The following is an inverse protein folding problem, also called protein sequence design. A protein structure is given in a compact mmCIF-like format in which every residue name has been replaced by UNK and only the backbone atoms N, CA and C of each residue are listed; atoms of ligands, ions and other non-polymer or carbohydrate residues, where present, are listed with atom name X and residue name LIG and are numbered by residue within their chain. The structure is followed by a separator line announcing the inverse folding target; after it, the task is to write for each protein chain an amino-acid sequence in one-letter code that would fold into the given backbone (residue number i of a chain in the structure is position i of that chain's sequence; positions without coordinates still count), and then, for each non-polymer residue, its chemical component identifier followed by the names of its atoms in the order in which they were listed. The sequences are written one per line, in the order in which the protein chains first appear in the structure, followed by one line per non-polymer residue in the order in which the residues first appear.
data_IF_171105462283
#
_entry.id   IF_171105462283
#
_cell.length_a   1.000
_cell.length_b   1.000
_cell.length_c   1.000
_cell.angle_alpha   90.00
_cell.angle_beta   90.00
_cell.angle_gamma   90.00
#
_symmetry.space_group_name_H-M   'P 1'
#
loop_
_entity.id
_entity.type
_entity.pdbx_description
1 polymer ?
#
# COMPACT_ATOMS: atom_id res chain seq x y z
N UNK A 1 -1.86 -9.59 19.21
CA UNK A 1 -1.43 -8.43 18.92
C UNK A 1 -1.05 -7.80 17.27
N UNK A 2 -0.23 -8.43 16.33
CA UNK A 2 -0.13 -7.75 14.84
C UNK A 2 -1.22 -7.66 13.90
N UNK A 3 -2.11 -9.13 14.20
CA UNK A 3 -3.39 -9.43 13.47
C UNK A 3 -4.11 -8.65 13.69
N UNK A 4 -4.03 -8.08 15.20
CA UNK A 4 -5.46 -6.79 15.11
C UNK A 4 -5.09 -5.60 14.64
N UNK A 5 -3.75 -5.39 14.29
CA UNK A 5 -3.71 -3.98 14.18
C UNK A 5 -3.57 -3.66 12.65
N UNK A 6 -3.18 -5.22 11.54
CA UNK A 6 -3.59 -5.38 10.94
C UNK A 6 -4.94 -5.58 10.04
N UNK A 7 -5.79 -5.80 11.23
CA UNK A 7 -7.26 -6.17 10.71
C UNK A 7 -7.92 -4.38 10.61
N UNK A 8 -7.51 -3.78 12.04
CA UNK A 8 -7.82 -2.51 11.73
C UNK A 8 -7.39 -1.54 10.73
N UNK A 9 -5.92 -2.07 9.92
CA UNK A 9 -5.42 -1.54 8.97
C UNK A 9 -6.66 -1.42 7.15
N UNK A 10 -6.53 -2.86 7.26
CA UNK A 10 -7.57 -3.38 6.34
C UNK A 10 -8.88 -3.03 6.44
N UNK A 11 -9.48 -2.84 7.30
CA UNK A 11 -11.03 -2.04 7.43
C UNK A 11 -11.04 -1.06 7.23
N UNK A 12 -9.83 -0.27 7.49
CA UNK A 12 -9.85 0.81 7.17
C UNK A 12 -9.65 1.19 5.75
N UNK A 13 -8.75 0.56 4.90
CA UNK A 13 -8.53 0.52 3.67
C UNK A 13 -9.62 0.18 2.78
N UNK A 14 -9.89 -1.15 3.38
CA UNK A 14 -12.12 -1.22 2.64
C UNK A 14 -12.91 -1.00 3.18
N UNK A 15 -12.84 0.47 4.17
CA UNK A 15 -14.14 0.88 4.20
C UNK A 15 -15.49 1.18 3.44
N UNK A 16 -14.69 1.67 1.96
CA UNK A 16 -15.06 1.77 0.65
C UNK A 16 -14.84 1.30 -0.66
N UNK A 17 -15.53 1.16 -1.84
CA UNK A 17 -15.41 1.38 -2.53
C UNK A 17 -14.20 2.31 -2.95
N UNK A 18 -12.69 2.05 -3.39
CA UNK A 18 -11.75 2.64 -3.67
C UNK A 18 -10.78 2.12 -4.32
N UNK A 19 -9.64 2.79 -5.11
CA UNK A 19 -9.01 2.68 -6.19
C UNK A 19 -7.95 2.12 -4.90
N UNK A 20 -6.75 1.24 -6.11
CA UNK A 20 -5.82 0.52 -4.63
C UNK A 20 -5.02 1.61 -4.30
N UNK A 21 -4.13 2.65 -4.50
CA UNK A 21 -3.11 4.14 -4.01
C UNK A 21 -4.31 4.75 -3.26
N UNK A 22 -5.52 5.05 -3.04
CA UNK A 22 -6.16 5.34 -2.08
C UNK A 22 -6.18 4.78 -0.69
N UNK A 23 -6.64 3.00 -1.08
CA UNK A 23 -6.93 2.20 -0.03
C UNK A 23 -5.60 1.71 0.55
N UNK A 24 -4.23 2.38 -0.01
CA UNK A 24 -2.94 2.57 0.49
C UNK A 24 -2.79 4.05 1.36
N UNK A 25 -3.06 4.95 0.69
CA UNK A 25 -3.00 6.13 1.37
C UNK A 25 -3.78 5.97 3.16
N UNK A 26 -5.09 5.53 3.00
CA UNK A 26 -5.87 5.57 3.97
C UNK A 26 -5.41 4.33 4.99
N UNK A 27 -4.94 3.18 4.69
CA UNK A 27 -4.58 2.42 5.44
C UNK A 27 -3.24 2.63 6.55
N UNK A 28 -1.98 3.37 5.79
CA UNK A 28 -0.85 3.54 5.94
C UNK A 28 -0.84 5.09 7.21
N UNK A 29 -2.62 6.02 7.18
CA UNK A 29 -2.42 6.64 7.84
C UNK A 29 -2.27 6.63 9.28
N UNK A 30 -3.10 5.22 9.48
CA UNK A 30 -3.56 4.49 10.95
C UNK A 30 -2.15 4.41 11.48
N UNK A 31 -2.38 4.29 13.07
CA UNK A 31 -1.47 4.96 13.78
C UNK A 31 -1.04 3.42 14.20
N UNK A 32 -2.27 2.26 14.36
CA UNK A 32 -1.81 0.78 13.85
C UNK A 32 -0.98 0.14 12.30
N UNK A 33 -0.72 1.03 11.98
CA UNK A 33 0.45 0.77 10.65
C UNK A 33 1.68 0.82 11.38
N UNK A 34 1.76 1.75 12.28
CA UNK A 34 3.49 2.33 12.94
C UNK A 34 3.55 1.14 13.81
N UNK A 35 2.79 0.68 14.35
CA UNK A 35 2.51 -0.54 15.28
C UNK A 35 3.02 -1.49 14.75
N UNK A 36 3.25 -2.05 13.09
CA UNK A 36 3.32 -3.59 12.92
C UNK A 36 4.67 -3.43 12.25
N UNK A 37 5.04 -4.46 12.63
CA UNK A 37 6.18 -4.83 12.24
C UNK A 37 6.59 -5.14 10.43
N UNK A 38 7.82 -4.72 10.45
CA UNK A 38 8.03 -4.76 8.62
C UNK A 38 7.38 -5.62 8.06
N UNK A 39 7.55 -7.35 8.45
CA UNK A 39 7.04 -8.19 7.31
C UNK A 39 5.39 -7.56 7.20
N UNK A 40 4.94 -7.88 8.13
CA UNK A 40 3.54 -7.42 8.36
C UNK A 40 2.85 -6.02 7.42
N UNK A 41 3.84 -4.92 7.30
CA UNK A 41 3.32 -4.29 6.82
C UNK A 41 3.72 -4.69 5.28
N UNK A 42 4.49 -5.02 4.69
CA UNK A 42 4.20 -5.78 3.37
C UNK A 42 3.32 -6.62 2.96
N UNK A 43 2.86 -7.76 3.74
CA UNK A 43 1.36 -7.77 3.44
C UNK A 43 0.58 -7.57 3.60
N UNK A 44 0.44 -6.05 4.34
CA UNK A 44 -1.14 -5.36 4.28
C UNK A 44 -0.45 -4.62 3.15
N UNK A 45 -0.02 -4.03 2.36
CA UNK A 45 0.17 -3.63 1.03
C UNK A 45 -0.09 -3.99 -0.04
N UNK A 46 0.40 -5.42 0.29
CA UNK A 46 0.04 -6.74 -0.91
C UNK A 46 -1.72 -6.90 -0.97
N UNK A 47 -2.45 -6.96 0.54
CA UNK A 47 -3.46 -7.26 0.49
C UNK A 47 -4.13 -6.12 -0.06
N UNK A 48 -3.78 -4.60 -0.06
CA UNK A 48 -4.20 -3.24 -0.47
C UNK A 48 -3.99 -3.04 -1.49
N UNK A 49 -3.56 -3.61 -2.58
CA UNK A 49 -3.56 -3.55 -4.11
C UNK A 49 -3.78 -5.07 -4.76
N UNK A 50 -4.30 -5.91 -4.16
CA UNK A 50 -4.42 -7.35 -5.14
C UNK A 50 -6.33 -7.61 -5.64
N UNK A 51 -6.92 -6.54 -4.82
CA UNK A 51 -8.62 -6.00 -4.35
C UNK A 51 -8.71 -4.91 -5.91
N UNK A 52 -8.83 -5.53 -7.29
CA UNK A 52 -9.60 -4.96 -8.28
C UNK A 52 -11.24 -4.56 -7.28
N UNK A 53 -11.36 -2.66 -7.47
CA UNK A 53 -12.22 -2.54 -7.18
C UNK A 53 -13.65 -2.85 -7.81
N UNK A 54 -14.37 -3.71 -8.06
CA UNK A 54 -15.76 -4.50 -8.96
C UNK A 54 -16.13 -2.91 -10.17
N UNK A 55 -15.84 -3.42 -11.25
CA UNK A 55 -15.88 -2.29 -12.44
C UNK A 55 -17.07 -1.22 -12.01
N UNK A 56 -16.96 -0.20 -11.65
CA UNK A 56 -17.69 0.52 -11.63
C UNK A 56 -17.94 0.98 -13.37
N UNK A 57 -18.81 0.80 -13.92
CA UNK A 57 -18.90 0.70 -15.14
C UNK A 57 -18.17 1.83 -16.17
N UNK A 58 -17.54 1.57 -16.91
CA UNK A 58 -16.66 2.24 -17.61
C UNK A 58 -17.12 3.76 -18.50
N UNK A 59 -18.57 4.48 -17.78
CA UNK A 59 -19.15 4.97 -18.64
C UNK A 59 -18.43 6.49 -18.00
N UNK A 60 -18.18 7.17 -18.76
CA UNK A 60 -17.40 8.94 -19.01
C UNK A 60 -16.49 9.46 -18.21
N UNK A 61 -15.54 8.91 -18.39
CA UNK A 61 -14.47 10.16 -18.98
C UNK A 61 -13.87 10.27 -20.30
N UNK A 62 -13.99 9.56 -21.76
CA UNK A 62 -13.84 10.45 -22.60
C UNK A 62 -13.80 11.72 -22.82
N UNK A 63 -13.01 12.34 -22.31
CA UNK A 63 -12.38 13.80 -22.05
C UNK A 63 -11.21 13.94 -23.37
N UNK A 64 -11.40 15.06 -24.33
CA UNK A 64 -10.38 15.04 -25.29
C UNK A 64 -8.80 15.33 -24.21
N UNK A 65 -7.97 14.95 -24.72
CA UNK A 65 -6.36 15.17 -24.17
C UNK A 65 -6.64 16.68 -24.39
N UNK A 66 -6.86 17.40 -23.42
CA UNK A 66 -6.02 18.67 -23.85
C UNK A 66 -4.33 19.21 -23.71
N UNK A 67 -4.19 20.00 -24.22
CA UNK A 67 -2.52 19.66 -24.33
C UNK A 67 -2.21 20.62 -23.40
N UNK A 68 -1.07 20.50 -22.90
CA UNK A 68 0.24 20.99 -21.86
C UNK A 68 0.37 22.33 -21.65
N UNK A 69 -0.45 23.02 -20.74
CA UNK A 69 -0.43 24.52 -20.15
C UNK A 69 1.14 24.51 -19.18
N UNK A 70 2.31 24.91 -20.10
CA UNK A 70 2.99 25.35 -18.86
C UNK A 70 2.91 26.59 -18.20
N UNK A 71 3.02 26.13 -17.01
CA UNK A 71 3.08 27.75 -15.87
C UNK A 71 4.45 28.13 -16.10
N UNK A 72 4.25 29.31 -17.05
CA UNK A 72 5.87 30.35 -16.88
C UNK A 72 5.53 30.98 -15.74
N UNK A 73 6.88 30.83 -15.01
CA UNK A 73 7.65 31.56 -13.95
C UNK A 73 6.82 32.08 -12.58
N UNK A 74 7.26 31.20 -11.84
CA UNK A 74 7.38 31.85 -10.75
C UNK A 74 8.89 30.64 -10.00
N UNK A 75 9.09 31.95 -9.07
CA UNK A 75 10.94 32.11 -8.63
C UNK A 75 11.50 30.91 -7.66
N UNK A 76 12.55 30.58 -7.95
CA UNK A 76 13.40 30.27 -6.71
C UNK A 76 12.82 29.37 -5.69
N UNK A 77 14.07 28.00 -5.23
CA UNK A 77 15.02 27.61 -4.70
C UNK A 77 14.61 26.11 -4.25
N UNK A 78 16.27 25.31 -4.17
CA UNK A 78 16.25 24.25 -3.71
C UNK A 78 16.21 23.17 -4.45
N UNK A 79 17.01 22.47 -5.21
CA UNK A 79 17.04 21.09 -4.95
C UNK A 79 17.73 20.48 -3.29
N UNK A 80 16.84 19.06 -3.68
CA UNK A 80 16.25 18.44 -2.68
C UNK A 80 14.94 17.45 -2.67
N UNK A 81 15.20 16.09 -2.76
CA UNK A 81 15.80 14.72 -2.93
C UNK A 81 15.13 13.97 -4.11
N UNK A 82 15.98 13.45 -4.98
CA UNK A 82 17.03 12.24 -3.76
C UNK A 82 15.52 11.40 -4.33
N UNK A 83 15.93 10.24 -5.41
CA UNK A 83 15.05 9.13 -5.64
C UNK A 83 14.34 8.57 -4.12
N UNK A 84 12.97 8.32 -3.66
CA UNK A 84 12.35 7.63 -3.02
C UNK A 84 12.55 5.98 -3.38
N UNK A 85 13.66 5.69 -3.34
CA UNK A 85 13.65 3.87 -3.85
C UNK A 85 12.15 3.63 -3.08
N UNK A 86 11.05 3.36 -3.69
CA UNK A 86 9.98 2.42 -3.48
C UNK A 86 10.06 1.35 -3.58
N UNK A 87 10.70 0.76 -2.56
CA UNK A 87 11.05 -0.35 -2.38
C UNK A 87 9.62 -1.16 -2.04
N UNK A 88 9.79 -2.28 -3.11
CA UNK A 88 8.36 -2.96 -3.27
C UNK A 88 7.94 -3.42 -2.46
N UNK A 89 6.54 -3.24 -1.90
CA UNK A 89 6.26 -4.02 -0.35
C UNK A 89 6.51 -5.61 -0.69
N UNK A 90 6.90 -6.45 -1.34
CA UNK A 90 7.78 -7.54 -1.48
C UNK A 90 9.38 -7.41 -1.24
N UNK A 91 10.09 -6.21 -0.93
CA UNK A 91 11.12 -6.20 0.18
C UNK A 91 11.23 -6.24 1.49
N UNK A 92 9.71 -5.88 1.75
CA UNK A 92 9.55 -6.42 3.21
C UNK A 92 9.34 -7.85 3.74
N UNK A 93 8.98 -8.80 2.81
CA UNK A 93 8.67 -9.43 3.05
C UNK A 93 9.74 -10.87 3.55
N UNK A 94 9.58 -11.51 4.19
CA UNK A 94 11.23 -12.53 4.36
C UNK A 94 10.49 -13.47 3.31
N UNK A 95 12.07 -14.43 3.10
CA UNK A 95 11.71 -15.49 2.33
C UNK A 95 10.58 -16.97 2.79
N UNK A 96 9.77 -17.19 1.76
CA UNK A 96 9.23 -18.80 2.25
C UNK A 96 9.78 -20.22 2.98
N UNK A 97 11.24 -19.58 2.62
CA UNK A 97 12.14 -20.98 3.73
C UNK A 97 12.40 -20.59 5.34
N UNK A 98 12.35 -18.97 5.69
CA UNK A 98 12.63 -18.63 6.67
C UNK A 98 11.46 -18.57 7.05
N UNK A 99 10.51 -18.65 6.85
CA UNK A 99 8.89 -18.72 7.37
C UNK A 99 8.83 -19.84 7.91
N UNK A 100 9.09 -20.71 7.12
CA UNK A 100 8.54 -22.50 6.92
C UNK A 100 9.73 -22.86 8.46
N UNK A 101 10.37 -22.03 8.26
CA UNK A 101 11.53 -22.77 9.46
C UNK A 101 11.84 -22.11 10.77
N UNK A 102 10.87 -21.04 10.96
CA UNK A 102 10.92 -20.25 12.23
C UNK A 102 9.32 -20.50 13.11
N UNK A 103 9.11 -21.78 14.19
CA UNK A 103 8.76 -22.01 14.68
C UNK A 103 8.21 -20.78 15.82
N UNK A 104 8.75 -19.58 15.48
CA UNK A 104 8.19 -18.57 16.65
C UNK A 104 6.94 -17.84 16.03
N UNK A 105 6.92 -17.65 14.28
CA UNK A 105 5.52 -17.02 14.30
C UNK A 105 4.27 -17.50 13.73
N UNK A 106 3.34 -16.51 14.42
CA UNK A 106 2.06 -17.11 14.29
C UNK A 106 1.86 -18.10 12.99
N UNK A 107 0.72 -18.50 13.59
CA UNK A 107 0.48 -19.50 11.95
C UNK A 107 -0.21 -18.60 11.18
N UNK A 108 -1.29 -17.84 11.62
CA UNK A 108 -1.81 -16.53 10.73
C UNK A 108 -0.73 -15.89 9.93
N UNK A 109 0.57 -15.65 10.44
CA UNK A 109 1.23 -15.17 9.27
C UNK A 109 1.91 -15.85 7.97
N UNK A 110 2.29 -17.34 8.47
CA UNK A 110 2.65 -18.20 7.95
C UNK A 110 1.80 -18.25 6.50
N UNK A 111 0.34 -18.58 6.88
CA UNK A 111 -0.60 -18.66 6.15
C UNK A 111 -0.83 -17.17 5.07
N UNK A 112 -0.19 -16.08 5.46
CA UNK A 112 -0.11 -14.85 4.71
C UNK A 112 0.99 -14.35 3.78
N UNK A 113 1.64 -15.25 4.10
CA UNK A 113 3.24 -15.51 2.72
C UNK A 113 3.52 -16.88 2.10
N UNK A 114 2.43 -17.98 2.57
CA UNK A 114 2.04 -19.07 1.49
C UNK A 114 0.87 -19.00 0.64
#
# INVERSE_FOLDING_TARGET
MQEQYLATCLTSGFSRPMRAPQRVALATRQDEFKLLQKPWQGILLLALHEVEAPGVDEDDDDGPATPARLPRGARSRRGRRGGRSSGSPLDHLPSVDDVLNDANLPAAFGFAVL
#
